data_IF_813438444729
#
_entry.id   IF_813438444729
#
_cell.length_a   1.000
_cell.length_b   1.000
_cell.length_c   1.000
_cell.angle_alpha   90.00
_cell.angle_beta   90.00
_cell.angle_gamma   90.00
#
_symmetry.space_group_name_H-M   'P 1'
#
loop_
_entity.id
_entity.type
_entity.pdbx_description
1 polymer ?
#
# COMPACT_ATOMS: atom_id res chain seq x y z
N UNK A 1 12.50 -25.26 1.70
CA UNK A 1 11.13 -25.14 0.74
C UNK A 1 11.57 -23.87 0.03
N UNK A 2 11.17 -24.06 -1.55
CA UNK A 2 11.05 -23.16 -2.81
C UNK A 2 11.06 -21.92 -1.94
N UNK A 3 11.76 -21.02 -2.64
CA UNK A 3 11.54 -18.98 -2.74
C UNK A 3 10.49 -19.07 -3.64
N UNK A 4 9.72 -17.93 -3.54
CA UNK A 4 8.82 -17.16 -4.86
C UNK A 4 9.28 -16.98 -5.91
N UNK A 5 10.94 -16.49 -5.88
CA UNK A 5 11.96 -16.23 -7.06
C UNK A 5 11.91 -17.70 -7.67
N UNK A 6 12.44 -18.86 -7.05
CA UNK A 6 12.79 -19.83 -7.67
C UNK A 6 11.28 -20.42 -8.12
N UNK A 7 10.25 -20.39 -8.03
CA UNK A 7 8.79 -21.19 -8.61
C UNK A 7 8.80 -20.14 -9.65
N UNK A 8 8.90 -18.72 -9.53
CA UNK A 8 8.63 -17.87 -10.36
C UNK A 8 9.78 -18.30 -12.00
N UNK A 9 11.25 -18.60 -11.70
CA UNK A 9 12.33 -19.03 -12.39
C UNK A 9 12.38 -20.59 -13.13
N UNK A 10 11.14 -21.29 -12.24
CA UNK A 10 11.04 -22.67 -12.84
C UNK A 10 9.46 -22.04 -13.84
N UNK A 11 8.86 -21.68 -13.52
CA UNK A 11 7.65 -21.16 -14.51
C UNK A 11 7.98 -20.37 -15.42
N UNK A 12 9.12 -19.60 -15.57
CA UNK A 12 9.97 -18.95 -16.69
C UNK A 12 10.63 -20.32 -17.92
N UNK A 13 11.14 -21.14 -17.11
CA UNK A 13 11.78 -22.25 -18.06
C UNK A 13 11.48 -23.31 -18.73
N UNK A 14 10.03 -23.87 -18.65
CA UNK A 14 9.00 -24.59 -19.36
C UNK A 14 7.75 -24.30 -18.85
N UNK A 15 6.68 -24.54 -20.10
CA UNK A 15 5.48 -23.79 -19.94
C UNK A 15 4.45 -25.41 -19.14
N UNK A 16 5.10 -26.37 -19.46
CA UNK A 16 4.41 -27.39 -18.63
C UNK A 16 4.92 -27.50 -17.39
N UNK A 17 6.21 -26.66 -16.75
CA UNK A 17 6.36 -26.88 -15.25
C UNK A 17 5.31 -25.50 -14.93
N UNK A 18 5.66 -24.37 -16.18
CA UNK A 18 4.53 -23.65 -14.83
C UNK A 18 2.91 -24.02 -15.11
N UNK A 19 2.69 -24.81 -15.98
CA UNK A 19 1.03 -25.47 -15.35
C UNK A 19 1.41 -26.30 -14.41
N UNK A 20 2.27 -27.18 -14.21
CA UNK A 20 2.48 -28.13 -12.76
C UNK A 20 2.10 -27.27 -11.56
N UNK A 21 3.07 -26.34 -11.84
CA UNK A 21 3.30 -24.77 -10.44
C UNK A 21 2.23 -24.76 -10.40
N UNK A 22 1.02 -24.62 -11.39
CA UNK A 22 -0.24 -23.69 -11.09
C UNK A 22 -0.58 -24.52 -10.06
N UNK A 23 -1.06 -25.75 -10.62
CA UNK A 23 -1.59 -27.24 -9.46
C UNK A 23 -1.53 -27.10 -8.11
N UNK A 24 -0.49 -26.42 -7.90
CA UNK A 24 0.47 -26.47 -6.04
C UNK A 24 -0.13 -25.31 -5.37
N UNK A 25 -0.67 -24.47 -6.33
CA UNK A 25 -1.29 -23.02 -5.23
C UNK A 25 -0.45 -22.52 -3.86
N UNK A 26 0.82 -22.31 -4.27
CA UNK A 26 1.55 -21.71 -3.14
C UNK A 26 1.12 -20.96 -2.42
N UNK A 27 1.20 -21.06 -0.96
CA UNK A 27 0.69 -19.82 -0.07
C UNK A 27 2.00 -18.97 -0.02
N UNK A 28 1.45 -17.59 -0.14
CA UNK A 28 2.36 -16.05 -0.04
C UNK A 28 1.45 -15.34 1.38
N UNK A 29 1.91 -14.48 1.90
CA UNK A 29 1.41 -13.63 2.87
C UNK A 29 1.09 -12.31 1.68
N UNK A 30 2.09 -11.78 1.24
CA UNK A 30 1.47 -10.88 0.22
C UNK A 30 2.12 -11.00 -0.90
N UNK A 31 1.56 -10.34 -2.16
CA UNK A 31 2.13 -9.73 -3.43
C UNK A 31 2.08 -8.00 -3.89
N UNK A 32 3.07 -7.79 -3.57
CA UNK A 32 3.21 -5.78 -3.82
C UNK A 32 3.43 -6.00 -5.40
N UNK A 33 2.61 -5.39 -6.25
CA UNK A 33 2.77 -4.60 -7.52
C UNK A 33 2.91 -3.17 -7.34
N UNK A 34 3.97 -2.38 -7.50
CA UNK A 34 4.79 -1.47 -8.01
C UNK A 34 4.88 -1.30 -9.22
N UNK A 35 3.82 -0.29 -9.74
CA UNK A 35 3.84 0.32 -11.05
C UNK A 35 4.17 1.96 -11.03
N UNK A 36 5.23 2.23 -12.35
CA UNK A 36 5.60 3.71 -12.92
C UNK A 36 6.22 3.48 -13.80
N UNK A 37 6.67 4.47 -14.18
CA UNK A 37 7.28 5.04 -15.86
C UNK A 37 8.68 4.58 -15.72
N UNK A 38 9.56 4.39 -14.28
CA UNK A 38 10.70 4.28 -14.00
C UNK A 38 11.04 2.58 -13.35
N UNK A 39 10.18 2.52 -12.63
CA UNK A 39 10.15 1.73 -11.20
C UNK A 39 9.21 0.98 -11.19
N UNK A 40 8.63 0.00 -12.60
CA UNK A 40 8.28 -0.95 -12.25
C UNK A 40 8.44 -2.06 -11.82
N UNK A 41 8.15 -2.85 -10.56
CA UNK A 41 8.37 -4.00 -10.09
C UNK A 41 7.50 -4.58 -9.31
N UNK A 42 7.68 -6.15 -9.04
CA UNK A 42 6.92 -6.88 -8.18
C UNK A 42 7.47 -7.63 -6.77
N UNK A 43 7.40 -7.71 -5.81
CA UNK A 43 7.92 -8.29 -4.43
C UNK A 43 6.66 -9.31 -3.80
N UNK A 44 7.16 -10.35 -3.81
CA UNK A 44 6.99 -11.54 -3.07
C UNK A 44 6.99 -11.86 -1.79
N UNK A 45 6.09 -11.23 -1.01
CA UNK A 45 6.57 -11.93 0.80
C UNK A 45 5.96 -12.99 1.09
N UNK A 46 7.66 -13.86 1.32
CA UNK A 46 6.69 -14.93 2.23
C UNK A 46 7.51 -14.59 3.90
N UNK A 47 8.27 -13.89 3.86
CA UNK A 47 9.16 -13.14 5.12
C UNK A 47 9.31 -11.74 5.19
N UNK A 48 10.33 -11.90 6.53
CA UNK A 48 10.86 -10.10 6.47
C UNK A 48 11.85 -9.59 4.93
N UNK A 49 12.12 -11.20 4.70
CA UNK A 49 13.10 -10.80 3.50
C UNK A 49 12.18 -10.96 2.07
N UNK A 50 12.04 -9.87 0.85
CA UNK A 50 11.36 -10.26 0.20
C UNK A 50 11.84 -10.42 -0.92
N UNK A 51 12.28 -11.49 -2.01
CA UNK A 51 12.11 -11.71 -3.20
C UNK A 51 11.73 -10.40 -4.17
N UNK A 52 12.31 -9.81 -5.24
CA UNK A 52 11.97 -8.79 -6.14
C UNK A 52 12.02 -9.09 -7.15
N UNK A 53 10.91 -9.18 -8.29
CA UNK A 53 11.30 -8.91 -9.18
C UNK A 53 11.12 -7.21 -10.36
N UNK A 54 12.05 -6.74 -10.78
CA UNK A 54 12.41 -5.44 -11.29
C UNK A 54 12.61 -5.76 -12.76
N UNK A 55 11.28 -4.08 -13.02
CA UNK A 55 11.12 -4.42 -14.72
C UNK A 55 12.20 -2.68 -14.67
N UNK A 56 12.94 -3.20 -15.82
CA UNK A 56 14.04 -1.77 -16.12
C UNK A 56 13.57 -1.25 -17.48
N UNK A 57 13.83 0.08 -17.37
CA UNK A 57 13.01 1.00 -18.92
C UNK A 57 14.28 0.60 -19.68
N UNK A 58 14.26 -0.62 -21.22
CA UNK A 58 15.34 -0.34 -22.27
C UNK A 58 14.72 0.37 -23.53
N UNK A 59 15.88 1.26 -24.07
CA UNK A 59 15.09 1.60 -25.38
C UNK A 59 15.21 0.45 -26.77
N UNK A 60 13.99 -0.39 -26.32
CA UNK A 60 13.79 -1.30 -27.63
C UNK A 60 12.48 -1.95 -27.68
N UNK A 61 11.50 -1.61 -27.81
CA UNK A 61 9.82 -1.98 -27.79
C UNK A 61 9.33 -2.73 -28.29
N UNK A 62 10.14 -3.86 -29.74
CA UNK A 62 9.82 -4.82 -30.09
C UNK A 62 9.55 -5.74 -30.30
N UNK A 63 8.84 -6.27 -29.27
CA UNK A 63 8.69 -7.36 -28.59
C UNK A 63 7.16 -8.27 -28.24
N UNK A 64 6.93 -9.53 -28.66
CA UNK A 64 5.62 -10.09 -28.63
C UNK A 64 4.92 -9.38 -27.18
N UNK A 65 3.73 -9.42 -27.04
CA UNK A 65 2.78 -9.64 -25.65
C UNK A 65 3.25 -10.87 -24.40
N UNK A 66 3.48 -10.11 -23.45
CA UNK A 66 3.61 -11.50 -22.23
C UNK A 66 2.07 -11.71 -21.76
N UNK A 67 1.86 -12.99 -21.97
CA UNK A 67 0.32 -13.85 -21.90
C UNK A 67 0.50 -15.04 -20.65
N UNK A 68 2.07 -15.12 -20.73
CA UNK A 68 2.52 -16.79 -19.63
C UNK A 68 3.88 -16.40 -19.04
N UNK A 69 3.99 -16.53 -17.97
CA UNK A 69 5.36 -16.53 -17.41
C UNK A 69 6.97 -17.12 -18.24
N UNK A 70 6.57 -18.18 -19.18
CA UNK A 70 7.41 -18.65 -19.58
C UNK A 70 7.92 -17.45 -20.52
N UNK A 71 7.19 -16.50 -20.97
CA UNK A 71 7.43 -15.37 -22.19
C UNK A 71 8.42 -14.67 -20.97
N UNK A 72 8.63 -14.27 -19.58
CA UNK A 72 9.75 -13.86 -19.33
C UNK A 72 11.28 -13.89 -19.47
N UNK A 73 11.35 -15.18 -19.71
CA UNK A 73 12.41 -15.62 -20.32
C UNK A 73 13.45 -14.98 -20.86
N UNK A 74 12.59 -14.19 -21.97
CA UNK A 74 13.21 -13.44 -23.06
C UNK A 74 13.39 -12.15 -22.37
N UNK A 75 12.99 -11.84 -21.21
CA UNK A 75 13.07 -10.83 -20.60
C UNK A 75 13.86 -10.59 -19.67
N UNK A 76 14.28 -11.59 -19.38
CA UNK A 76 15.75 -11.86 -18.14
C UNK A 76 16.94 -11.17 -18.42
N UNK A 77 17.11 -10.61 -17.80
CA UNK A 77 18.30 -9.98 -17.94
C UNK A 77 19.81 -9.81 -17.25
N UNK A 78 19.78 -10.05 -15.46
CA UNK A 78 20.28 -10.86 -14.58
C UNK A 78 19.15 -10.76 -13.30
N UNK A 79 20.00 -11.58 -11.96
CA UNK A 79 19.89 -11.58 -10.90
C UNK A 79 20.82 -10.86 -10.17
N UNK A 80 20.18 -10.00 -9.09
CA UNK A 80 21.00 -9.37 -8.13
C UNK A 80 20.36 -9.19 -6.97
N UNK A 81 20.99 -10.11 -5.84
CA UNK A 81 20.91 -10.13 -4.34
C UNK A 81 19.43 -11.14 -4.86
N UNK A 82 19.61 -11.86 -5.28
CA UNK A 82 18.07 -12.85 -5.70
C UNK A 82 17.09 -12.28 -5.94
N UNK A 83 17.20 -10.89 -6.52
CA UNK A 83 16.24 -9.91 -7.28
C UNK A 83 16.40 -10.86 -9.14
N UNK A 84 15.23 -10.79 -9.65
CA UNK A 84 15.38 -11.02 -10.66
C UNK A 84 14.90 -9.63 -11.70
N UNK A 85 15.85 -9.21 -12.75
CA UNK A 85 16.34 -8.17 -13.13
C UNK A 85 15.30 -8.39 -15.12
N UNK A 86 14.20 -7.97 -14.92
CA UNK A 86 13.79 -7.60 -16.52
C UNK A 86 13.52 -6.43 -17.06
N UNK A 87 13.34 -6.96 -18.84
CA UNK A 87 13.12 -5.45 -19.01
C UNK A 87 11.87 -4.73 -19.58
N UNK A 88 11.81 -4.34 -19.25
CA UNK A 88 10.58 -3.03 -18.96
C UNK A 88 9.19 -3.98 -20.22
N UNK A 89 7.64 -3.39 -19.48
CA UNK A 89 7.10 -4.34 -19.68
C UNK A 89 5.87 -3.65 -19.34
N UNK A 90 4.64 -3.41 -20.71
CA UNK A 90 3.65 -2.23 -20.50
C UNK A 90 2.58 -2.79 -19.66
N UNK A 91 1.81 -2.04 -19.50
CA UNK A 91 0.47 -2.15 -18.57
C UNK A 91 -0.37 -3.06 -18.66
N UNK A 92 -0.54 -3.75 -19.74
CA UNK A 92 -1.34 -4.81 -20.29
C UNK A 92 -0.36 -6.11 -19.71
N UNK A 93 0.93 -6.01 -20.31
CA UNK A 93 1.68 -7.06 -19.85
C UNK A 93 1.71 -7.40 -18.10
N UNK A 94 1.95 -6.27 -17.31
CA UNK A 94 2.23 -5.99 -15.80
C UNK A 94 0.84 -6.67 -15.40
N UNK A 95 -0.30 -6.80 -15.75
CA UNK A 95 -1.69 -7.09 -15.49
C UNK A 95 -1.77 -8.62 -15.72
N UNK A 96 -1.62 -9.05 -17.06
CA UNK A 96 -1.24 -10.62 -17.66
C UNK A 96 0.01 -11.11 -16.64
N UNK A 97 0.62 -11.06 -16.12
CA UNK A 97 2.16 -11.04 -15.24
C UNK A 97 1.53 -11.45 -13.72
N UNK A 98 0.84 -10.75 -13.35
CA UNK A 98 0.03 -10.37 -11.73
C UNK A 98 -1.00 -11.15 -12.42
N UNK A 99 -2.10 -11.52 -13.32
CA UNK A 99 -2.92 -12.66 -13.48
C UNK A 99 -2.51 -14.06 -13.11
N UNK A 100 -1.11 -14.15 -14.17
CA UNK A 100 -0.56 -15.79 -14.18
C UNK A 100 0.19 -15.48 -12.44
N UNK A 101 0.66 -14.72 -11.69
CA UNK A 101 0.76 -14.86 -10.12
C UNK A 101 -0.08 -15.24 -9.86
N UNK A 102 -1.13 -15.05 -9.47
CA UNK A 102 -2.52 -15.19 -8.50
C UNK A 102 -3.17 -16.80 -9.17
N UNK A 103 -2.35 -17.32 -10.50
CA UNK A 103 -2.91 -18.94 -10.60
C UNK A 103 -1.55 -19.31 -9.78
N UNK A 104 -0.76 -19.11 -9.67
CA UNK A 104 0.62 -19.72 -9.03
C UNK A 104 0.67 -19.46 -7.48
N UNK A 105 -0.08 -18.64 -6.92
CA UNK A 105 0.24 -18.23 -5.40
C UNK A 105 -1.34 -18.00 -5.53
N UNK A 106 -1.50 -18.72 -3.86
CA UNK A 106 -2.38 -18.18 -3.24
C UNK A 106 -2.16 -16.90 -2.23
N UNK A 107 -2.53 -15.49 -2.19
CA UNK A 107 -2.21 -14.64 -1.47
C UNK A 107 -3.57 -13.92 -0.90
N UNK A 108 -3.39 -13.36 0.15
CA UNK A 108 -5.01 -12.68 0.79
C UNK A 108 -4.22 -11.12 0.89
N UNK A 109 -3.07 -10.72 0.78
CA UNK A 109 -2.49 -9.11 0.76
C UNK A 109 -1.96 -8.99 -0.66
N UNK A 110 -2.98 -8.51 -1.77
CA UNK A 110 -2.47 -8.18 -2.62
C UNK A 110 -2.63 -6.63 -3.04
N UNK A 111 -1.45 -6.09 -3.50
CA UNK A 111 -0.68 -4.62 -2.64
C UNK A 111 -0.38 -4.06 -3.96
N UNK A 112 -1.10 -3.46 -4.54
CA UNK A 112 -0.97 -1.94 -5.42
C UNK A 112 -0.51 -0.80 -5.04
N UNK A 113 0.93 -0.32 -5.65
CA UNK A 113 1.59 0.86 -5.11
C UNK A 113 2.15 1.30 -6.75
N UNK A 114 1.11 2.66 -7.11
CA UNK A 114 1.63 3.82 -7.49
C UNK A 114 2.72 4.81 -7.55
N UNK A 115 3.43 5.09 -8.29
CA UNK A 115 4.33 6.15 -8.14
C UNK A 115 3.86 7.18 -9.54
N UNK A 116 3.19 8.32 -8.10
CA UNK A 116 2.37 9.27 -9.58
C UNK A 116 3.65 9.98 -9.52
N UNK A 117 4.46 10.03 -9.05
CA UNK A 117 6.03 10.83 -9.24
C UNK A 117 6.38 11.12 -10.60
N UNK A 118 6.34 9.34 -11.34
CA UNK A 118 6.70 8.96 -12.62
C UNK A 118 5.58 8.63 -13.80
N UNK A 119 4.48 9.19 -13.44
CA UNK A 119 2.97 9.07 -14.09
C UNK A 119 2.75 10.33 -14.95
N UNK A 120 1.92 10.34 -16.05
CA UNK A 120 1.46 11.59 -16.34
C UNK A 120 -0.24 11.27 -15.76
N UNK A 121 -0.88 12.44 -15.44
CA UNK A 121 -2.16 12.02 -15.25
C UNK A 121 -2.83 11.09 -15.78
N UNK A 122 -2.97 11.63 -17.10
CA UNK A 122 -4.05 10.23 -17.86
C UNK A 122 -3.48 8.85 -17.33
N UNK A 123 -2.25 8.45 -17.63
CA UNK A 123 -1.55 7.23 -17.38
C UNK A 123 -2.08 7.13 -16.17
N UNK A 124 -2.25 7.90 -14.83
CA UNK A 124 -2.23 7.54 -13.64
C UNK A 124 -3.73 7.08 -13.08
N UNK A 125 -4.44 7.85 -14.24
CA UNK A 125 -6.07 7.73 -13.92
C UNK A 125 -6.36 6.45 -14.32
N UNK A 126 -6.01 6.25 -15.82
CA UNK A 126 -5.73 5.29 -16.47
C UNK A 126 -5.75 3.91 -15.72
N UNK A 127 -4.17 3.63 -14.75
CA UNK A 127 -3.66 2.48 -14.04
C UNK A 127 -5.01 2.73 -12.81
N UNK A 128 -5.24 3.76 -11.84
CA UNK A 128 -6.18 3.77 -11.35
C UNK A 128 -7.45 3.07 -11.56
N UNK A 129 -8.09 2.97 -12.62
CA UNK A 129 -9.36 2.52 -13.21
C UNK A 129 -9.25 1.05 -13.21
N UNK A 130 -8.03 0.60 -13.93
CA UNK A 130 -7.75 -0.92 -14.15
C UNK A 130 -7.69 -1.21 -12.81
N UNK A 131 -6.84 -0.93 -12.04
CA UNK A 131 -6.26 -1.41 -10.50
C UNK A 131 -7.84 -1.64 -9.67
N UNK A 132 -8.65 -1.26 -9.99
CA UNK A 132 -9.98 -0.75 -9.36
C UNK A 132 -11.12 -1.89 -10.16
N UNK A 133 -10.59 -2.52 -11.01
CA UNK A 133 -11.60 -4.17 -11.69
C UNK A 133 -10.75 -4.66 -10.98
N UNK A 134 -9.40 -5.01 -10.37
CA UNK A 134 -9.13 -6.21 -9.69
C UNK A 134 -9.56 -6.54 -8.03
N UNK A 135 -9.42 -7.61 -7.30
CA UNK A 135 -9.10 -7.63 -5.72
C UNK A 135 -8.31 -7.47 -5.66
N UNK A 136 -8.09 -6.38 -4.14
CA UNK A 136 -7.01 -5.71 -3.66
C UNK A 136 -7.26 -5.69 -2.09
N UNK A 137 -5.86 -5.89 -1.69
CA UNK A 137 -6.18 -5.56 -0.24
C UNK A 137 -5.89 -3.86 -0.15
N UNK A 138 -4.40 -3.72 -0.37
CA UNK A 138 -3.99 -2.32 -0.05
C UNK A 138 -4.15 -1.40 -1.62
N UNK A 139 -4.78 -0.03 -1.53
CA UNK A 139 -4.02 1.19 -2.54
C UNK A 139 -3.05 1.90 -2.15
N UNK A 140 -1.74 1.52 -2.84
CA UNK A 140 -1.08 2.85 -2.37
C UNK A 140 -0.37 3.71 -3.44
N UNK A 141 -0.77 5.28 -2.97
CA UNK A 141 0.07 6.06 -3.95
C UNK A 141 0.96 6.48 -3.10
N UNK A 142 2.56 6.83 -3.85
CA UNK A 142 3.86 7.53 -3.79
C UNK A 142 4.10 8.64 -4.20
N UNK A 143 5.05 9.34 -4.08
CA UNK A 143 5.60 10.72 -4.91
C UNK A 143 4.64 11.63 -5.58
N UNK A 144 5.23 12.39 -5.59
CA UNK A 144 4.29 14.43 -6.20
C UNK A 144 3.60 14.17 -5.43
N UNK A 145 2.71 15.65 -5.66
CA UNK A 145 1.99 16.15 -4.87
C UNK A 145 0.26 16.51 -5.93
N UNK A 146 -0.48 15.71 -5.36
CA UNK A 146 -2.06 15.64 -5.63
C UNK A 146 -2.61 16.40 -5.38
N UNK A 147 -3.33 17.42 -6.44
CA UNK A 147 -4.36 18.30 -6.73
C UNK A 147 -5.97 18.29 -5.83
N UNK A 148 -6.44 18.74 -5.43
CA UNK A 148 -8.03 18.05 -4.43
C UNK A 148 -8.86 17.80 -5.30
N UNK A 149 -9.11 17.71 -6.91
CA UNK A 149 -9.76 17.14 -7.33
C UNK A 149 -9.17 16.01 -7.92
N UNK A 150 -8.17 15.78 -8.03
CA UNK A 150 -7.40 14.43 -8.24
C UNK A 150 -8.23 13.53 -6.98
N UNK A 151 -7.51 13.89 -5.78
CA UNK A 151 -7.54 13.30 -4.59
C UNK A 151 -9.22 12.52 -4.08
N UNK A 152 -9.94 14.04 -4.87
CA UNK A 152 -11.61 13.94 -4.49
C UNK A 152 -12.33 12.41 -5.76
N UNK A 153 -11.50 12.81 -7.10
CA UNK A 153 -11.94 11.63 -8.31
C UNK A 153 -11.40 10.24 -7.15
N UNK A 154 -10.22 10.20 -6.81
CA UNK A 154 -9.56 9.31 -5.96
C UNK A 154 -10.53 8.49 -5.11
N UNK A 155 -11.20 9.43 -3.79
CA UNK A 155 -11.46 8.91 -2.86
C UNK A 155 -12.84 8.12 -3.32
N UNK A 156 -13.93 8.93 -4.54
CA UNK A 156 -14.93 8.41 -4.86
C UNK A 156 -14.90 7.27 -5.47
N UNK A 157 -13.91 7.23 -6.18
CA UNK A 157 -13.38 5.33 -6.69
C UNK A 157 -12.81 4.46 -5.59
N UNK A 158 -12.74 4.96 -4.52
CA UNK A 158 -11.89 3.82 -4.21
C UNK A 158 -12.99 3.03 -3.15
N UNK A 159 -12.87 1.90 -2.99
CA UNK A 159 -14.31 1.02 -1.99
C UNK A 159 -13.86 1.12 -0.57
N UNK A 160 -14.49 2.02 0.25
CA UNK A 160 -14.70 1.77 1.71
C UNK A 160 -13.73 1.02 2.11
N UNK A 161 -13.92 -0.64 2.04
CA UNK A 161 -13.12 -1.77 2.48
C UNK A 161 -12.11 -2.02 2.49
N UNK A 162 -11.15 -1.21 1.41
CA UNK A 162 -10.08 -1.25 1.30
C UNK A 162 -9.23 -0.32 1.92
N UNK A 163 -7.65 -1.03 2.15
CA UNK A 163 -7.02 0.13 2.81
C UNK A 163 -6.11 1.01 2.15
N UNK A 164 -6.35 2.03 2.25
CA UNK A 164 -5.77 3.37 1.20
C UNK A 164 -4.50 3.52 1.77
N UNK A 165 -3.31 3.84 0.95
CA UNK A 165 -2.15 4.47 1.54
C UNK A 165 -1.67 5.58 0.85
N UNK A 166 -1.67 6.91 1.05
CA UNK A 166 -1.21 8.24 0.15
C UNK A 166 0.15 8.57 0.97
N UNK A 167 0.98 8.16 0.23
CA UNK A 167 2.82 9.23 0.69
C UNK A 167 2.99 9.93 -0.24
N UNK A 168 1.88 10.99 -1.23
CA UNK A 168 1.98 11.69 -1.64
C UNK A 168 1.81 13.18 -0.88
N UNK A 169 2.47 14.42 -1.45
CA UNK A 169 1.45 15.12 -1.02
C UNK A 169 0.44 16.20 -0.80
N UNK A 170 -0.48 16.23 -0.02
CA UNK A 170 -2.34 16.63 -0.08
C UNK A 170 -1.87 18.52 0.25
N UNK A 171 -3.01 18.55 -0.76
CA UNK A 171 -3.11 20.19 -0.03
C UNK A 171 -3.73 20.32 1.17
N UNK A 172 -3.13 21.64 1.82
CA UNK A 172 -3.76 21.87 3.20
C UNK A 172 -5.16 22.46 3.30
N UNK A 173 -5.70 22.56 2.55
CA UNK A 173 -7.43 23.26 2.25
C UNK A 173 -8.35 21.98 1.55
N UNK A 174 -7.53 20.33 1.76
CA UNK A 174 -8.10 19.50 1.23
C UNK A 174 -9.07 18.98 2.16
N UNK A 175 -10.17 18.34 1.97
CA UNK A 175 -11.36 17.65 2.75
C UNK A 175 -12.13 17.08 1.85
N UNK A 176 -12.57 15.69 2.33
CA UNK A 176 -13.13 15.24 1.81
C UNK A 176 -14.10 13.76 3.01
N UNK A 177 -15.62 14.25 2.87
CA UNK A 177 -15.89 12.92 4.07
C UNK A 177 -15.16 11.47 4.10
N UNK A 178 -15.23 11.22 2.76
CA UNK A 178 -14.42 9.30 2.56
C UNK A 178 -13.47 9.61 2.76
N UNK A 179 -12.75 10.37 2.88
CA UNK A 179 -10.95 10.17 3.34
C UNK A 179 -10.31 9.46 4.50
N UNK A 180 -11.88 9.69 5.55
CA UNK A 180 -11.81 8.68 7.35
C UNK A 180 -12.81 7.87 7.27
N UNK A 181 -13.64 7.31 6.45
CA UNK A 181 -14.10 6.35 6.33
C UNK A 181 -13.43 5.03 5.90
N UNK A 182 -12.44 4.59 5.21
CA UNK A 182 -11.88 3.82 5.04
C UNK A 182 -11.52 2.80 6.00
N UNK A 183 -11.80 0.88 5.62
CA UNK A 183 -11.20 0.22 6.75
C UNK A 183 -10.01 0.21 7.07
N UNK A 184 -8.50 0.80 6.38
CA UNK A 184 -7.57 1.21 6.67
C UNK A 184 -7.45 2.25 6.33
N UNK A 185 -6.44 3.40 6.48
CA UNK A 185 -5.81 4.91 5.71
C UNK A 185 -4.47 4.92 6.34
N UNK A 186 -3.57 5.57 5.83
CA UNK A 186 -2.30 5.86 6.50
C UNK A 186 -2.15 7.49 5.17
N UNK A 187 -2.10 8.20 5.75
CA UNK A 187 -1.46 9.63 5.10
C UNK A 187 -0.38 10.24 5.86
N UNK A 188 0.81 9.97 4.41
CA UNK A 188 1.61 10.66 5.23
C UNK A 188 1.49 12.15 5.43
N UNK A 189 1.16 13.12 4.53
CA UNK A 189 0.12 14.23 4.73
C UNK A 189 -1.00 14.53 5.26
N UNK A 190 -0.78 15.17 6.91
CA UNK A 190 -1.95 15.34 7.10
C UNK A 190 -2.42 16.02 7.57
N UNK A 191 -1.33 17.27 7.53
CA UNK A 191 -1.51 18.63 8.39
C UNK A 191 -2.58 19.13 7.70
N UNK A 192 -3.55 18.91 6.68
CA UNK A 192 -4.96 19.11 6.12
C UNK A 192 -6.34 18.51 7.54
N UNK A 193 -5.93 17.96 8.14
CA UNK A 193 -6.71 17.55 8.91
C UNK A 193 -6.83 18.52 10.31
N UNK A 194 -8.00 18.92 10.76
CA UNK A 194 -7.97 19.34 12.24
C UNK A 194 -8.42 17.87 12.81
N UNK A 195 -8.07 18.14 14.61
CA UNK A 195 -8.67 16.88 15.48
C UNK A 195 -9.73 16.80 15.28
N UNK A 196 -10.76 17.57 15.14
CA UNK A 196 -11.95 17.16 15.08
C UNK A 196 -12.24 16.18 14.17
N UNK A 197 -11.91 15.91 12.85
CA UNK A 197 -12.16 15.35 11.75
C UNK A 197 -11.65 13.90 12.05
N UNK A 198 -11.08 13.29 13.35
CA UNK A 198 -10.97 12.30 13.67
C UNK A 198 -12.26 11.66 14.51
N UNK A 199 -12.73 12.63 15.22
CA UNK A 199 -13.89 12.12 15.88
C UNK A 199 -14.66 11.47 14.92
N UNK A 200 -15.05 11.52 13.29
CA UNK A 200 -15.29 11.03 12.71
C UNK A 200 -15.38 9.56 12.10
N UNK A 201 -14.17 9.15 12.94
CA UNK A 201 -14.00 7.94 12.40
C UNK A 201 -14.33 6.83 13.09
N UNK A 202 -15.22 5.70 12.22
CA UNK A 202 -15.92 4.65 12.60
C UNK A 202 -15.48 3.80 11.85
N UNK A 203 -15.52 2.16 13.06
CA UNK A 203 -15.10 0.80 12.21
C UNK A 203 -13.66 0.54 11.48
N UNK A 204 -12.84 1.73 12.02
CA UNK A 204 -11.45 1.35 11.28
C UNK A 204 -10.58 0.77 11.71
N UNK A 205 -9.83 0.21 11.03
CA UNK A 205 -8.99 -1.43 11.74
C UNK A 205 -7.68 -0.56 12.06
N UNK A 206 -7.07 0.30 11.14
CA UNK A 206 -5.54 0.83 11.35
C UNK A 206 -5.63 1.97 10.84
N UNK A 207 -5.44 2.96 11.66
CA UNK A 207 -5.27 4.49 11.48
C UNK A 207 -3.92 5.26 11.72
N UNK A 208 -3.03 5.66 9.97
CA UNK A 208 -1.34 6.24 10.29
C UNK A 208 -1.57 7.73 9.89
N UNK A 209 -1.49 8.64 11.17
CA UNK A 209 -1.20 9.88 10.11
C UNK A 209 0.58 10.61 10.98
N UNK A 210 1.34 10.66 9.27
CA UNK A 210 2.96 10.34 9.65
C UNK A 210 3.23 12.20 9.66
N UNK A 211 2.59 13.27 9.44
CA UNK A 211 2.96 14.65 8.97
C UNK A 211 2.03 15.59 9.53
N UNK A 212 1.74 15.70 11.04
CA UNK A 212 0.30 16.62 11.22
C UNK A 212 1.05 17.88 11.93
N UNK A 213 -0.23 18.76 12.18
CA UNK A 213 -0.12 19.89 12.94
C UNK A 213 -0.88 19.06 14.74
N UNK A 214 -0.68 18.34 15.00
CA UNK A 214 -1.18 17.91 16.42
C UNK A 214 -0.46 18.19 17.22
N UNK A 215 -0.32 18.90 18.46
CA UNK A 215 0.50 18.86 19.83
C UNK A 215 -0.12 17.42 20.62
N UNK A 216 0.46 17.60 22.40
CA UNK A 216 0.31 16.34 23.00
C UNK A 216 -1.02 17.14 23.13
N UNK A 217 -1.42 17.79 23.51
CA UNK A 217 -3.28 18.29 24.15
C UNK A 217 -3.94 17.98 22.81
N UNK A 218 -3.94 18.48 21.60
CA UNK A 218 -4.72 17.87 20.75
C UNK A 218 -5.25 16.38 20.60
N UNK A 219 -3.70 15.56 21.06
CA UNK A 219 -3.81 13.81 21.09
C UNK A 219 -4.55 13.73 22.39
N UNK A 220 -4.46 14.37 23.56
CA UNK A 220 -4.80 13.77 24.83
C UNK A 220 -6.30 14.24 24.20
N UNK A 221 -6.78 15.41 23.86
CA UNK A 221 -8.28 15.57 23.41
C UNK A 221 -9.20 14.42 22.71
N UNK A 222 -8.69 13.96 21.71
CA UNK A 222 -8.87 13.51 20.53
C UNK A 222 -9.23 11.48 21.67
N UNK A 223 -7.95 11.20 22.48
CA UNK A 223 -8.13 9.91 23.02
C UNK A 223 -8.76 10.15 24.33
N UNK A 224 -9.61 11.23 24.94
CA UNK A 224 -10.35 11.55 25.74
C UNK A 224 -12.14 11.10 25.00
N UNK A 225 -12.28 11.84 23.91
CA UNK A 225 -13.31 11.67 22.95
C UNK A 225 -14.00 10.04 22.74
N UNK A 226 -12.67 9.33 22.55
CA UNK A 226 -12.52 7.87 21.48
C UNK A 226 -12.63 6.91 23.12
N UNK A 227 -12.27 7.44 24.57
CA UNK A 227 -12.64 6.83 25.39
C UNK A 227 -14.10 7.01 26.05
N UNK A 228 -14.81 7.76 25.53
CA UNK A 228 -16.42 7.93 25.87
C UNK A 228 -17.04 7.63 24.96
N UNK A 229 -16.45 7.11 23.65
CA UNK A 229 -17.13 6.97 22.90
C UNK A 229 -17.93 5.59 22.53
N UNK A 230 -19.13 5.66 22.81
CA UNK A 230 -20.19 4.23 22.78
C UNK A 230 -19.80 3.25 21.55
N UNK A 231 -19.01 4.10 20.59
CA UNK A 231 -19.20 3.10 18.61
C UNK A 231 -17.80 3.38 18.64
N UNK A 232 -17.51 1.65 18.36
CA UNK A 232 -16.55 1.46 17.84
C UNK A 232 -15.68 2.31 16.75
N UNK A 233 -14.71 2.87 16.97
CA UNK A 233 -13.53 4.54 16.12
C UNK A 233 -12.97 3.12 15.04
N UNK A 234 -11.87 2.85 16.38
CA UNK A 234 -10.66 2.03 15.47
C UNK A 234 -10.17 1.09 16.40
N UNK A 235 -9.28 -0.12 15.73
CA UNK A 235 -8.42 -0.98 16.80
C UNK A 235 -7.39 -0.48 17.00
N UNK A 236 -6.60 0.84 16.57
CA UNK A 236 -5.00 0.89 16.17
C UNK A 236 -5.02 2.22 15.95
N UNK A 237 -4.03 3.36 16.23
CA UNK A 237 -4.06 4.50 15.57
C UNK A 237 -2.49 5.12 16.25
N UNK A 238 -1.83 5.22 15.06
CA UNK A 238 -0.49 5.78 15.35
C UNK A 238 -0.58 7.35 14.68
N UNK A 239 -0.20 8.33 15.56
CA UNK A 239 -0.44 9.58 14.98
C UNK A 239 1.16 10.40 15.43
N UNK A 240 2.17 10.35 14.48
CA UNK A 240 3.40 11.62 14.39
C UNK A 240 2.46 13.20 14.85
N UNK A 241 3.49 13.35 16.08
CA UNK A 241 2.90 14.96 16.59
C UNK A 241 3.87 16.20 15.30
N UNK A 242 3.42 17.32 15.49
CA UNK A 242 3.96 18.16 15.23
C UNK A 242 5.50 18.38 14.86
N UNK A 243 5.92 18.99 13.80
CA UNK A 243 7.22 18.83 13.70
C UNK A 243 8.10 19.88 14.83
N UNK A 244 9.09 19.32 15.30
CA UNK A 244 9.80 20.15 16.92
C UNK A 244 8.89 19.96 17.85
N UNK A 245 7.99 19.08 17.93
CA UNK A 245 7.13 18.86 19.01
C UNK A 245 7.91 17.97 19.83
N UNK A 246 8.17 18.08 21.40
CA UNK A 246 8.24 17.12 21.90
C UNK A 246 7.37 16.43 22.90
N UNK A 247 7.20 14.88 23.06
CA UNK A 247 5.88 14.23 23.16
C UNK A 247 5.79 14.47 24.95
N UNK A 248 4.95 14.99 25.49
CA UNK A 248 4.57 15.24 27.15
C UNK A 248 3.66 13.99 26.65
N UNK A 249 4.37 13.33 27.67
CA UNK A 249 3.32 11.77 27.89
C UNK A 249 2.61 12.08 28.73
N UNK A 250 3.04 13.35 29.98
CA UNK A 250 1.23 13.21 31.04
C UNK A 250 0.49 14.36 30.58
N UNK A 251 0.69 15.33 29.14
CA UNK A 251 -0.31 15.74 28.50
C UNK A 251 -1.15 15.15 28.10
N UNK A 252 -0.69 14.08 27.64
CA UNK A 252 -1.34 12.61 26.44
C UNK A 252 -2.18 12.08 26.99
N UNK A 253 -1.82 11.84 28.72
CA UNK A 253 -2.40 10.42 29.59
C UNK A 253 -3.26 11.00 30.43
N UNK A 254 -3.33 12.43 30.49
CA UNK A 254 -4.02 13.41 31.35
C UNK A 254 -5.32 13.18 31.55
N UNK A 255 -5.86 13.05 32.47
CA UNK A 255 -7.57 12.51 32.74
C UNK A 255 -7.94 10.53 31.97
N UNK A 256 -6.95 10.19 31.56
CA UNK A 256 -7.33 9.15 30.90
C UNK A 256 -6.16 7.71 32.02
N UNK A 257 -7.32 6.80 32.04
CA UNK A 257 -7.01 5.10 33.26
C UNK A 257 -5.79 4.21 31.82
N UNK A 258 -4.52 4.25 32.33
CA UNK A 258 -4.03 3.66 31.32
C UNK A 258 -3.05 1.95 31.97
N UNK A 259 -3.02 1.13 31.46
CA UNK A 259 -2.14 -0.13 31.72
C UNK A 259 -1.53 -0.19 30.84
N UNK A 260 0.11 0.03 32.05
CA UNK A 260 1.05 -0.04 31.24
C UNK A 260 1.70 -1.30 31.07
N UNK A 261 2.41 -2.24 29.98
CA UNK A 261 3.27 -2.96 30.63
C UNK A 261 5.03 -2.48 30.63
N UNK A 262 5.36 -3.32 30.93
CA UNK A 262 7.39 -2.99 31.90
C UNK A 262 7.87 -2.72 30.43
N UNK A 263 7.44 -2.86 29.58
CA UNK A 263 8.54 -2.18 28.24
C UNK A 263 8.31 -1.06 27.38
N UNK A 264 7.84 -0.07 27.94
CA UNK A 264 7.61 1.40 27.89
C UNK A 264 6.77 1.33 26.67
N UNK A 265 5.90 0.34 26.09
CA UNK A 265 5.30 0.89 24.75
C UNK A 265 4.18 0.48 25.51
N UNK A 266 3.01 1.50 25.49
CA UNK A 266 1.83 2.12 25.81
C UNK A 266 0.90 1.02 24.79
N UNK A 267 0.18 0.26 25.61
CA UNK A 267 -1.23 -0.80 24.78
C UNK A 267 -2.31 0.37 25.22
N UNK A 268 -2.82 1.27 24.53
CA UNK A 268 -4.47 1.19 25.35
C UNK A 268 -5.71 0.39 24.45
N UNK A 269 -5.81 -0.23 25.83
CA UNK A 269 -6.80 -1.24 25.89
C UNK A 269 -8.03 -0.26 25.98
N UNK A 270 -9.50 0.39 24.82
CA UNK A 270 -10.36 0.86 24.67
C UNK A 270 -11.20 -0.41 24.72
#
# INVERSE_FOLDING_TARGET
MMTPNEIVKLSMSDFKIELLLRNRKYKLRAIHLQLGNITSRIDMNTTNDCPVVMFQKIDNNKRKPITQLVQLRDRFQKEIDEDLCLTYVSLDEMFSIYSNLNQLFSSREINWILRFDELKLEEFLEYVDRILTTEFYRFKVVGGSMSNDLLRGLMEKVPEKATIVIESDIPSDYSHAKALKFRSFKYREARWLKIEDLFCIRKSYIVKLDITNFDSSDVNRFLNYWSDCDKDMMKEIIITLKEGAQINQQEILKNLIVISDNDGDFQFFM
#
